data_IF_522838497462
#
_entry.id   IF_522838497462
#
_cell.length_a   1.000
_cell.length_b   1.000
_cell.length_c   1.000
_cell.angle_alpha   90.00
_cell.angle_beta   90.00
_cell.angle_gamma   90.00
#
_symmetry.space_group_name_H-M   'P 1'
#
loop_
_entity.id
_entity.type
_entity.pdbx_description
1 polymer ?
#
# COMPACT_ATOMS: atom_id res chain seq x y z
N UNK A 1 -21.58 -0.42 14.45
CA UNK A 1 -21.42 -0.29 13.15
C UNK A 1 -20.97 -1.01 12.21
N UNK A 2 -21.24 -1.95 11.47
CA UNK A 2 -20.43 -2.66 10.20
C UNK A 2 -20.23 -1.43 9.44
N UNK A 3 -18.70 -0.76 8.99
CA UNK A 3 -18.24 0.03 7.89
C UNK A 3 -18.99 -0.76 6.87
N UNK A 4 -19.32 -0.18 5.98
CA UNK A 4 -19.44 -1.11 4.63
C UNK A 4 -18.05 -0.68 3.96
N UNK A 5 -17.64 -1.82 3.35
CA UNK A 5 -16.02 -2.02 2.64
C UNK A 5 -16.54 -2.55 1.19
N UNK A 6 -14.93 -1.96 0.83
CA UNK A 6 -15.05 -2.72 -0.66
C UNK A 6 -13.56 -3.23 -0.82
N UNK A 7 -13.47 -4.39 -1.53
CA UNK A 7 -11.76 -5.08 -2.50
C UNK A 7 -11.50 -4.14 -3.56
N UNK A 8 -10.38 -3.34 -3.17
CA UNK A 8 -10.00 -2.58 -4.50
C UNK A 8 -9.01 -3.65 -4.80
N UNK A 9 -8.41 -3.40 -6.11
CA UNK A 9 -7.16 -3.59 -6.88
C UNK A 9 -6.06 -3.03 -6.86
N UNK A 10 -4.92 -2.99 -5.43
CA UNK A 10 -3.38 -2.43 -5.80
C UNK A 10 -3.02 -1.91 -7.59
N UNK A 11 -2.12 -1.20 -7.07
CA UNK A 11 -1.32 -0.42 -8.96
C UNK A 11 -0.45 -2.23 -8.86
N UNK A 12 -0.06 -2.66 -9.94
CA UNK A 12 1.20 -3.60 -10.37
C UNK A 12 2.49 -3.23 -9.42
N UNK A 13 3.10 -3.98 -8.65
CA UNK A 13 4.51 -4.03 -8.18
C UNK A 13 5.07 -3.96 -9.15
N UNK A 14 5.95 -3.00 -9.72
CA UNK A 14 7.08 -2.48 -10.23
C UNK A 14 7.91 -3.81 -10.08
N UNK A 15 8.44 -4.41 -8.80
CA UNK A 15 9.72 -5.47 -8.92
C UNK A 15 9.07 -6.63 -9.81
N UNK A 16 7.62 -7.24 -8.97
CA UNK A 16 7.71 -8.61 -9.00
C UNK A 16 6.25 -8.63 -10.12
N UNK A 17 6.12 -7.65 -10.66
CA UNK A 17 4.75 -7.58 -11.39
C UNK A 17 3.53 -8.48 -10.95
N UNK A 18 3.01 -8.42 -9.73
CA UNK A 18 1.66 -9.09 -9.35
C UNK A 18 1.16 -7.62 -8.11
N UNK A 19 -0.17 -7.60 -8.65
CA UNK A 19 -1.03 -6.92 -8.15
C UNK A 19 -1.61 -7.82 -6.53
N UNK A 20 -2.03 -7.10 -5.77
CA UNK A 20 -2.87 -7.04 -4.43
C UNK A 20 -4.42 -6.87 -4.47
N UNK A 21 -5.36 -7.37 -3.70
CA UNK A 21 -6.50 -6.85 -3.30
C UNK A 21 -6.53 -7.01 -2.15
N UNK A 22 -7.27 -5.38 -1.34
CA UNK A 22 -7.41 -4.76 -0.26
C UNK A 22 -8.88 -4.95 0.17
N UNK A 23 -9.40 -5.63 0.91
CA UNK A 23 -10.73 -4.63 1.59
C UNK A 23 -10.27 -3.29 2.36
N UNK A 24 -11.24 -2.19 1.90
CA UNK A 24 -10.82 -1.03 2.70
C UNK A 24 -12.57 -0.15 3.11
N UNK A 25 -12.51 0.05 3.93
CA UNK A 25 -13.40 1.17 4.59
C UNK A 25 -14.07 1.83 3.04
N UNK A 26 -15.42 1.89 2.28
CA UNK A 26 -15.85 2.92 1.19
C UNK A 26 -15.47 3.70 1.47
N UNK A 27 -15.80 4.63 2.73
CA UNK A 27 -15.73 6.27 3.14
C UNK A 27 -13.86 6.32 3.14
N UNK A 28 -13.14 5.67 3.65
CA UNK A 28 -11.89 5.97 3.05
C UNK A 28 -11.29 6.21 2.06
N UNK A 29 -12.02 5.16 1.17
CA UNK A 29 -11.41 5.24 0.02
C UNK A 29 -11.75 6.36 -0.95
N UNK A 30 -13.15 6.60 -0.72
CA UNK A 30 -13.38 8.01 -1.09
C UNK A 30 -12.66 8.89 -1.12
N UNK A 31 -12.56 9.47 0.12
CA UNK A 31 -11.92 10.28 0.59
C UNK A 31 -10.55 10.30 -0.08
N UNK A 32 -9.83 9.37 0.24
CA UNK A 32 -8.47 9.23 -0.88
C UNK A 32 -8.83 9.77 -2.30
N UNK A 33 -9.46 9.21 -2.67
CA UNK A 33 -9.82 9.56 -4.42
C UNK A 33 -10.17 11.28 -4.65
N UNK A 34 -10.39 11.71 -3.82
CA UNK A 34 -10.83 12.86 -3.62
C UNK A 34 -9.86 14.26 -3.34
N UNK A 35 -8.45 13.31 -2.89
CA UNK A 35 -6.75 13.70 -2.35
C UNK A 35 -7.02 14.26 -1.17
N UNK A 36 -7.59 13.50 -0.19
CA UNK A 36 -7.17 13.39 1.28
C UNK A 36 -5.67 12.44 1.28
N UNK A 37 -5.17 12.85 2.07
CA UNK A 37 -3.93 12.10 2.74
C UNK A 37 -3.96 11.01 2.97
N UNK A 38 -3.36 9.76 2.79
CA UNK A 38 -3.59 8.31 3.04
C UNK A 38 -3.87 7.94 4.41
N UNK A 39 -2.91 8.43 5.51
CA UNK A 39 -2.79 8.43 6.79
C UNK A 39 -4.29 9.05 7.05
N UNK A 40 -4.83 10.15 6.51
CA UNK A 40 -5.73 10.92 7.22
C UNK A 40 -7.26 9.94 6.99
N UNK A 41 -7.15 9.33 5.46
CA UNK A 41 -8.18 8.50 4.99
C UNK A 41 -8.11 7.05 5.69
N UNK A 42 -7.26 6.38 6.05
CA UNK A 42 -7.19 5.03 5.93
C UNK A 42 -6.21 5.24 7.77
N UNK A 43 -6.93 5.59 8.55
CA UNK A 43 -5.48 5.82 10.14
C UNK A 43 -5.68 4.34 10.57
N UNK A 44 -6.30 3.63 10.43
CA UNK A 44 -6.19 2.38 10.78
C UNK A 44 -5.27 1.26 9.94
N UNK A 45 -4.92 1.57 8.59
CA UNK A 45 -4.24 1.09 8.18
C UNK A 45 -3.04 0.54 8.49
N UNK A 46 -1.93 -0.74 8.18
CA UNK A 46 -0.33 -0.81 8.90
C UNK A 46 0.25 0.36 7.66
N UNK A 47 1.01 0.32 7.93
CA UNK A 47 1.90 1.71 6.76
C UNK A 47 2.37 0.64 5.98
N UNK A 48 2.76 -0.54 5.75
CA UNK A 48 2.68 -1.96 4.87
C UNK A 48 1.92 -0.92 4.03
N UNK A 49 0.31 -1.36 4.48
CA UNK A 49 -1.18 -1.29 3.42
C UNK A 49 -1.13 -0.24 2.82
N UNK A 50 -0.61 0.77 3.59
CA UNK A 50 -0.66 2.45 2.83
C UNK A 50 0.23 2.46 1.80
N UNK A 51 1.47 2.03 1.83
CA UNK A 51 2.07 1.72 1.05
C UNK A 51 1.76 0.96 -0.40
N UNK A 52 1.55 -0.16 -0.20
CA UNK A 52 0.91 -0.90 -1.03
C UNK A 52 -0.12 -0.35 -2.13
N UNK A 53 -1.13 0.23 -0.90
CA UNK A 53 -1.96 1.09 -1.78
C UNK A 53 -1.34 2.64 -2.90
N UNK A 54 -0.46 3.05 -1.97
CA UNK A 54 0.16 4.30 -2.88
C UNK A 54 0.64 3.64 -4.13
N UNK A 55 1.80 2.95 -3.98
CA UNK A 55 2.96 2.29 -5.03
C UNK A 55 2.46 1.55 -5.67
N UNK A 56 1.73 0.20 -4.86
CA UNK A 56 1.89 -0.77 -5.57
C UNK A 56 2.85 -2.39 -5.69
N UNK A 57 3.78 -1.57 -4.37
CA UNK A 57 5.10 -2.49 -3.91
C UNK A 57 4.84 -3.25 -2.94
N UNK A 58 4.96 -4.43 -3.00
CA UNK A 58 4.68 -5.37 -1.65
C UNK A 58 6.16 -5.20 -0.81
N UNK A 59 5.71 -5.64 0.67
CA UNK A 59 6.88 -4.92 1.62
C UNK A 59 8.13 -5.75 1.16
N UNK A 60 7.85 -7.16 0.99
CA UNK A 60 9.02 -7.96 0.52
C UNK A 60 9.51 -7.91 -0.17
N UNK A 61 8.89 -7.43 -1.54
CA UNK A 61 10.13 -6.62 -2.52
C UNK A 61 10.63 -5.21 -2.78
N UNK A 62 9.92 -4.41 -1.62
CA UNK A 62 11.07 -3.26 -0.96
C UNK A 62 12.31 -3.45 -0.62
N UNK A 63 11.93 -4.66 0.22
CA UNK A 63 13.05 -5.13 1.20
C UNK A 63 13.81 -6.11 0.62
N UNK A 64 13.86 -6.53 -0.45
CA UNK A 64 14.39 -7.18 -1.48
C UNK A 64 15.57 -5.85 -2.76
N UNK A 65 14.55 -4.70 -3.01
CA UNK A 65 14.78 -3.72 -3.93
C UNK A 65 16.18 -3.09 -3.25
N UNK A 66 15.79 -3.05 -1.78
CA UNK A 66 16.66 -1.88 -0.78
C UNK A 66 17.55 -2.74 0.20
N UNK A 67 17.32 -3.68 0.33
CA UNK A 67 18.35 -4.76 1.11
C UNK A 67 19.68 -4.82 0.54
N UNK A 68 20.28 -3.78 1.22
CA UNK A 68 21.70 -3.39 1.46
C UNK A 68 22.93 -4.44 0.75
N UNK A 69 23.25 -4.62 -0.25
CA UNK A 69 24.52 -5.40 -0.59
C UNK A 69 25.36 -4.93 0.84
N UNK A 70 25.77 -5.18 1.55
CA UNK A 70 26.18 -5.38 2.92
C UNK A 70 28.29 -4.73 2.55
N UNK A 71 28.52 -5.47 1.80
CA UNK A 71 29.54 -4.87 1.24
C UNK A 71 29.80 -3.85 0.20
N UNK A 72 29.52 -2.90 0.11
CA UNK A 72 30.56 -1.81 -0.48
C UNK A 72 30.94 -0.54 0.37
N UNK A 73 31.74 -1.03 1.61
CA UNK A 73 32.35 0.12 2.07
C UNK A 73 33.48 0.75 1.50
N UNK A 74 33.57 2.21 1.67
CA UNK A 74 34.94 2.47 0.82
C UNK A 74 35.16 2.96 -0.41
#
# INVERSE_FOLDING_TARGET
MNAATMVIETRECFHCHKFDRLEVPIYGYQRWKSGELIQNAFPNLSASDRELLISGIHSKCWDEAFSKDSDREG
#
